data_IF_842776669332
#
_entry.id   IF_842776669332
#
_cell.length_a   1.000
_cell.length_b   1.000
_cell.length_c   1.000
_cell.angle_alpha   90.00
_cell.angle_beta   90.00
_cell.angle_gamma   90.00
#
_symmetry.space_group_name_H-M   'P 1'
#
loop_
_entity.id
_entity.type
_entity.pdbx_description
1 polymer ?
#
# COMPACT_ATOMS: atom_id res chain seq x y z
N UNK A 1 -13.33 25.31 11.26
CA UNK A 1 -13.77 23.78 10.51
C UNK A 1 -14.65 24.26 9.79
N UNK A 2 -14.37 23.11 8.57
CA UNK A 2 -15.11 23.14 7.15
C UNK A 2 -16.59 21.88 7.13
N UNK A 3 -17.61 22.67 6.55
CA UNK A 3 -18.74 21.95 6.83
C UNK A 3 -18.68 21.73 5.63
N UNK A 4 -18.92 19.96 5.30
CA UNK A 4 -19.64 19.15 4.19
C UNK A 4 -20.94 18.25 4.70
N UNK A 5 -21.65 18.60 3.38
CA UNK A 5 -22.78 18.10 3.69
C UNK A 5 -22.93 16.60 2.39
N UNK A 6 -23.57 15.73 3.28
CA UNK A 6 -23.40 14.55 2.20
C UNK A 6 -24.66 13.97 2.59
N UNK A 7 -25.22 13.72 1.51
CA UNK A 7 -26.71 12.70 1.28
C UNK A 7 -26.14 11.34 1.08
N UNK A 8 -26.96 10.77 2.38
CA UNK A 8 -26.60 8.95 2.72
C UNK A 8 -27.86 8.27 2.68
N UNK A 9 -28.27 6.89 1.78
CA UNK A 9 -29.01 6.14 2.53
C UNK A 9 -29.75 6.17 2.88
N UNK A 10 -31.03 6.16 3.70
CA UNK A 10 -31.21 6.13 5.08
C UNK A 10 -30.93 5.01 6.04
N UNK A 11 -31.00 3.60 5.39
CA UNK A 11 -30.38 2.61 5.64
C UNK A 11 -28.67 2.65 6.21
N UNK A 12 -27.63 3.85 5.62
CA UNK A 12 -26.39 3.50 6.11
C UNK A 12 -26.64 4.55 7.10
N UNK A 13 -27.19 5.92 6.89
CA UNK A 13 -27.69 6.58 8.13
C UNK A 13 -27.88 6.26 9.58
N UNK A 14 -28.71 5.29 9.56
CA UNK A 14 -29.21 4.39 10.87
C UNK A 14 -28.12 3.59 11.01
N UNK A 15 -27.43 3.20 10.15
CA UNK A 15 -26.50 2.44 10.42
C UNK A 15 -25.30 3.21 11.60
N UNK A 16 -25.00 4.30 11.20
CA UNK A 16 -23.48 5.40 11.19
C UNK A 16 -24.24 5.91 12.83
N UNK A 17 -25.71 5.76 13.10
CA UNK A 17 -26.05 6.31 13.96
C UNK A 17 -25.81 5.29 15.72
N UNK A 18 -26.13 3.98 14.77
CA UNK A 18 -25.83 2.99 15.99
C UNK A 18 -24.64 2.47 16.57
N UNK A 19 -23.39 3.00 15.46
CA UNK A 19 -22.02 3.26 15.80
C UNK A 19 -22.10 4.21 17.03
N UNK A 20 -22.48 5.55 16.20
CA UNK A 20 -22.42 6.53 17.68
C UNK A 20 -23.17 5.72 19.02
N UNK A 21 -24.41 4.96 19.02
CA UNK A 21 -25.33 4.66 20.05
C UNK A 21 -24.38 3.79 21.02
N UNK A 22 -23.71 2.82 20.45
CA UNK A 22 -22.50 1.85 20.99
C UNK A 22 -21.38 2.67 21.87
N UNK A 23 -21.22 4.05 21.38
CA UNK A 23 -20.04 4.53 21.91
C UNK A 23 -18.73 4.22 21.24
N UNK A 24 -18.58 3.47 19.61
CA UNK A 24 -17.43 3.40 18.74
C UNK A 24 -17.24 4.79 18.46
N UNK A 25 -18.01 5.69 18.59
CA UNK A 25 -17.34 7.04 17.78
C UNK A 25 -18.42 8.11 18.56
N UNK A 26 -17.64 8.95 18.26
CA UNK A 26 -18.55 10.50 19.26
C UNK A 26 -19.97 11.25 18.28
N UNK A 27 -19.80 11.07 17.36
CA UNK A 27 -20.74 11.39 16.50
C UNK A 27 -20.41 10.66 14.84
N UNK A 28 -21.26 10.83 14.00
CA UNK A 28 -21.63 10.26 13.00
C UNK A 28 -20.46 11.43 11.98
N UNK A 29 -19.96 12.36 12.19
CA UNK A 29 -19.08 13.12 11.41
C UNK A 29 -17.57 12.80 12.19
N UNK A 30 -17.44 12.60 12.85
CA UNK A 30 -16.16 11.24 13.93
C UNK A 30 -15.59 10.29 13.01
N UNK A 31 -17.03 9.67 12.65
CA UNK A 31 -17.03 8.25 11.97
C UNK A 31 -16.63 8.31 10.20
N UNK A 32 -17.45 9.71 9.22
CA UNK A 32 -16.45 10.01 8.07
C UNK A 32 -15.27 10.46 8.29
N UNK A 33 -14.79 10.68 9.40
CA UNK A 33 -13.69 12.06 9.07
C UNK A 33 -12.55 10.75 9.37
N UNK A 34 -12.81 9.77 10.24
CA UNK A 34 -11.68 8.79 10.24
C UNK A 34 -11.69 8.02 9.09
N UNK A 35 -12.97 7.40 8.26
CA UNK A 35 -13.35 6.93 7.04
C UNK A 35 -12.17 7.37 6.20
N UNK A 36 -12.62 8.90 6.07
CA UNK A 36 -11.64 9.31 4.87
C UNK A 36 -9.99 9.39 5.06
N UNK A 37 -9.76 9.47 6.53
CA UNK A 37 -8.74 9.06 7.06
C UNK A 37 -7.87 7.76 6.44
N UNK A 38 -8.55 7.08 6.68
CA UNK A 38 -8.32 5.62 6.49
C UNK A 38 -8.42 5.15 4.89
N UNK A 39 -9.29 6.23 3.96
CA UNK A 39 -9.17 6.05 2.59
C UNK A 39 -8.34 6.83 1.96
N UNK A 40 -7.39 7.76 2.56
CA UNK A 40 -6.16 8.65 2.10
C UNK A 40 -5.05 7.87 2.38
N UNK A 41 -5.31 7.53 3.63
CA UNK A 41 -3.91 6.42 3.79
C UNK A 41 -4.25 5.08 2.88
N UNK A 42 -5.06 4.41 2.51
CA UNK A 42 -4.96 3.15 1.73
C UNK A 42 -4.78 3.52 0.39
N UNK A 43 -5.67 4.99 0.01
CA UNK A 43 -4.74 5.29 -1.36
C UNK A 43 -2.83 5.93 -1.31
N UNK A 44 -2.70 6.53 -0.22
CA UNK A 44 -1.25 6.69 -0.30
C UNK A 44 -0.17 5.15 -0.47
N UNK A 45 -0.63 4.49 0.37
CA UNK A 45 0.09 3.43 0.47
C UNK A 45 -0.44 2.30 -1.29
N UNK A 46 -2.02 2.23 -1.66
CA UNK A 46 -1.46 2.21 -3.20
C UNK A 46 -0.78 3.16 -3.64
N UNK A 47 -0.17 3.88 -3.95
CA UNK A 47 0.08 4.95 -5.01
C UNK A 47 1.78 4.34 -4.60
N UNK A 48 2.33 4.23 -3.18
CA UNK A 48 3.73 3.95 -2.91
C UNK A 48 4.16 2.53 -3.57
N UNK A 49 2.94 1.59 -3.34
CA UNK A 49 2.90 0.21 -3.77
C UNK A 49 2.67 -0.06 -5.10
N UNK A 50 1.77 1.11 -6.09
CA UNK A 50 1.72 1.01 -7.21
C UNK A 50 3.25 1.50 -8.10
N UNK A 51 3.76 0.58 -8.86
CA UNK A 51 5.30 0.96 -9.59
C UNK A 51 4.32 1.83 -10.92
N UNK A 52 4.53 2.78 -11.10
CA UNK A 52 3.40 3.52 -12.37
C UNK A 52 3.90 2.53 -13.77
N UNK A 53 3.34 3.22 -14.54
CA UNK A 53 3.72 2.52 -15.89
C UNK A 53 5.21 3.33 -16.49
N UNK A 54 5.33 4.50 -15.89
CA UNK A 54 6.54 4.54 -16.37
C UNK A 54 7.72 4.44 -15.59
N UNK A 55 7.48 4.11 -13.97
CA UNK A 55 8.50 2.71 -13.20
C UNK A 55 8.82 1.75 -14.02
N UNK A 56 7.48 1.18 -14.86
CA UNK A 56 7.58 -0.27 -15.20
C UNK A 56 8.75 -0.13 -16.63
N UNK A 57 8.63 1.19 -17.57
CA UNK A 57 9.30 1.70 -18.52
C UNK A 57 10.63 1.80 -18.46
N UNK A 58 11.19 2.48 -16.97
CA UNK A 58 12.06 2.81 -17.15
C UNK A 58 12.69 1.57 -16.44
N UNK A 59 12.22 0.52 -15.62
CA UNK A 59 12.85 -0.82 -14.88
C UNK A 59 13.57 -1.37 -16.47
N UNK A 60 12.50 -1.66 -17.49
CA UNK A 60 12.45 -2.29 -18.74
C UNK A 60 13.63 -1.36 -19.52
N UNK A 61 13.76 -0.14 -19.72
CA UNK A 61 14.85 0.57 -20.59
C UNK A 61 16.09 -0.28 -20.06
N UNK A 62 16.06 0.42 -18.50
CA UNK A 62 17.55 -0.50 -18.08
C UNK A 62 18.13 -1.49 -18.24
N UNK A 63 17.14 -2.44 -18.16
CA UNK A 63 17.59 -4.39 -18.13
C UNK A 63 18.15 -4.33 -19.60
N UNK A 64 17.31 -3.13 -20.47
CA UNK A 64 17.50 -3.47 -22.30
C UNK A 64 19.07 -2.95 -22.25
N UNK A 65 19.11 -1.94 -21.94
CA UNK A 65 20.46 -0.99 -21.54
C UNK A 65 21.62 -2.12 -21.32
N UNK A 66 21.65 -2.42 -20.41
CA UNK A 66 22.08 -3.66 -19.71
C UNK A 66 23.06 -4.98 -19.93
N UNK A 67 22.17 -5.01 -21.00
CA UNK A 67 22.32 -6.27 -22.19
C UNK A 67 22.23 -7.53 -21.80
N UNK A 68 22.52 -8.87 -22.35
CA UNK A 68 21.96 -10.34 -21.92
C UNK A 68 23.19 -10.75 -21.11
N UNK A 69 22.37 -11.53 -20.03
CA UNK A 69 23.80 -11.86 -18.46
C UNK A 69 24.34 -13.08 -19.35
N UNK A 70 25.53 -12.98 -19.41
CA UNK A 70 25.94 -14.90 -19.56
C UNK A 70 26.42 -15.81 -18.53
N UNK A 71 25.14 -14.88 -17.36
CA UNK A 71 25.41 -16.08 -16.12
C UNK A 71 24.36 -17.56 -16.40
N UNK A 72 24.55 -18.40 -15.89
CA UNK A 72 23.61 -19.51 -16.02
C UNK A 72 22.28 -19.43 -15.27
N UNK A 73 21.57 -20.52 -15.12
CA UNK A 73 20.63 -19.99 -13.99
C UNK A 73 21.38 -20.79 -12.85
N UNK A 74 22.11 -21.96 -12.72
CA UNK A 74 22.61 -22.24 -11.77
C UNK A 74 23.54 -21.36 -10.99
N UNK A 75 24.65 -20.20 -11.44
CA UNK A 75 25.32 -19.24 -11.04
C UNK A 75 24.43 -18.55 -10.18
N UNK A 76 23.25 -18.17 -10.68
CA UNK A 76 22.13 -17.04 -10.12
C UNK A 76 21.76 -18.11 -8.48
N UNK A 77 21.71 -18.92 -8.70
CA UNK A 77 20.71 -19.37 -7.45
C UNK A 77 22.01 -19.86 -6.35
N UNK A 78 23.53 -19.92 -6.71
CA UNK A 78 24.76 -20.16 -6.21
C UNK A 78 24.87 -18.84 -5.46
N UNK A 79 24.67 -17.43 -6.55
CA UNK A 79 24.79 -16.50 -5.99
C UNK A 79 23.70 -16.06 -4.87
N UNK A 80 22.59 -16.18 -4.94
CA UNK A 80 21.64 -15.85 -4.38
C UNK A 80 21.43 -16.59 -2.96
N UNK A 81 22.03 -17.91 -3.12
CA UNK A 81 22.25 -18.60 -1.32
C UNK A 81 23.46 -18.57 -1.09
N UNK A 82 24.51 -17.78 -1.42
CA UNK A 82 25.55 -16.77 -0.62
C UNK A 82 24.99 -15.59 -0.07
N UNK A 83 24.49 -14.93 -0.86
CA UNK A 83 23.94 -13.65 -0.37
C UNK A 83 22.87 -13.97 0.83
N UNK A 84 22.53 -15.17 0.85
CA UNK A 84 21.13 -15.81 1.69
C UNK A 84 22.50 -15.69 3.57
N UNK A 85 23.34 -16.20 2.63
CA UNK A 85 24.30 -16.76 4.17
C UNK A 85 24.97 -15.89 4.94
N UNK A 86 25.68 -15.17 4.31
CA UNK A 86 26.02 -13.54 4.71
C UNK A 86 25.27 -13.00 5.57
N UNK A 87 24.25 -12.83 5.06
CA UNK A 87 23.12 -11.68 5.80
C UNK A 87 22.81 -12.59 7.13
N UNK A 88 22.75 -14.38 7.27
CA UNK A 88 22.58 -14.88 7.89
C UNK A 88 23.44 -15.22 9.11
N UNK A 89 25.07 -15.29 8.60
CA UNK A 89 25.98 -15.21 9.48
C UNK A 89 26.42 -13.52 9.94
N UNK A 90 25.72 -12.78 9.93
CA UNK A 90 26.04 -10.97 9.93
C UNK A 90 25.16 -10.69 11.84
N UNK A 91 24.19 -11.52 11.74
CA UNK A 91 23.37 -11.04 12.81
C UNK A 91 24.19 -11.54 14.06
N UNK A 92 25.15 -12.07 14.24
CA UNK A 92 25.69 -12.59 15.60
C UNK A 92 26.94 -12.00 16.11
#
# INVERSE_FOLDING_TARGET
MATMTVSLPDQMKDWIEALTQNGEYASSSDYVRDLVRRDRASREVRRGQEMTLEDLRHLVAEARAGGISSRTVDDIFADAKRIVQSRAGKSE
#
